data_IF_833378908199
#
_entry.id   IF_833378908199
#
_cell.length_a   1.000
_cell.length_b   1.000
_cell.length_c   1.000
_cell.angle_alpha   90.00
_cell.angle_beta   90.00
_cell.angle_gamma   90.00
#
_symmetry.space_group_name_H-M   'P 1'
#
loop_
_entity.id
_entity.type
_entity.pdbx_description
1 polymer ?
#
# COMPACT_ATOMS: atom_id res chain seq x y z
N UNK A 1 3.36 19.43 -19.25
CA UNK A 1 3.37 17.87 -18.69
C UNK A 1 2.04 17.19 -18.97
N UNK A 2 1.40 17.84 -17.98
CA UNK A 2 -0.23 17.35 -18.26
C UNK A 2 -1.42 16.90 -19.39
N UNK A 3 -0.80 17.88 -20.44
CA UNK A 3 -1.35 18.03 -21.56
C UNK A 3 -2.18 17.32 -22.17
N UNK A 4 -1.16 16.34 -22.61
CA UNK A 4 -2.26 14.82 -23.11
C UNK A 4 -3.25 14.52 -22.43
N UNK A 5 -3.02 14.25 -21.07
CA UNK A 5 -3.88 13.74 -20.55
C UNK A 5 -5.25 14.71 -20.38
N UNK A 6 -5.36 16.41 -19.97
CA UNK A 6 -6.30 16.89 -20.33
C UNK A 6 -7.10 16.29 -21.17
N UNK A 7 -6.54 17.00 -22.74
CA UNK A 7 -6.94 16.01 -24.17
C UNK A 7 -7.73 14.95 -24.08
N UNK A 8 -7.47 13.66 -23.38
CA UNK A 8 -8.01 12.64 -22.90
C UNK A 8 -8.83 12.82 -21.86
N UNK A 9 -8.84 13.27 -20.94
CA UNK A 9 -10.32 13.95 -20.62
C UNK A 9 -11.31 14.49 -21.31
N UNK A 10 -11.02 15.74 -21.87
CA UNK A 10 -12.08 16.79 -22.37
C UNK A 10 -12.70 15.71 -23.64
N UNK A 11 -12.08 14.73 -24.25
CA UNK A 11 -12.45 13.74 -25.28
C UNK A 11 -13.43 12.98 -24.52
N UNK A 12 -14.17 12.82 -23.27
CA UNK A 12 -15.13 12.21 -22.59
C UNK A 12 -16.04 12.99 -21.55
N UNK A 13 -15.26 14.13 -21.17
CA UNK A 13 -15.91 15.53 -20.29
C UNK A 13 -15.28 16.50 -21.00
N UNK A 14 -16.48 17.09 -21.88
CA UNK A 14 -15.33 18.09 -22.63
C UNK A 14 -15.19 19.59 -21.74
N UNK A 15 -16.11 19.90 -20.64
CA UNK A 15 -16.05 21.00 -19.43
C UNK A 15 -15.24 20.70 -18.41
N UNK A 16 -14.20 19.48 -18.15
CA UNK A 16 -13.63 18.81 -17.12
C UNK A 16 -12.85 20.11 -16.65
N UNK A 17 -11.99 21.32 -17.20
CA UNK A 17 -11.72 21.85 -16.60
C UNK A 17 -12.65 22.90 -15.69
N UNK A 18 -13.10 23.33 -16.13
CA UNK A 18 -14.33 24.49 -15.83
C UNK A 18 -14.44 23.80 -14.23
N UNK A 19 -14.90 22.43 -14.03
CA UNK A 19 -15.80 21.88 -13.12
C UNK A 19 -14.27 21.42 -12.08
N UNK A 20 -12.88 21.61 -12.74
CA UNK A 20 -11.82 21.23 -11.97
C UNK A 20 -11.58 22.15 -10.65
N UNK A 21 -11.96 21.69 -9.59
CA UNK A 21 -11.40 23.14 -8.40
C UNK A 21 -9.82 23.06 -7.66
N UNK A 22 -9.14 21.79 -8.27
CA UNK A 22 -7.85 21.58 -7.88
C UNK A 22 -7.49 20.56 -9.01
N UNK A 23 -6.61 20.95 -9.10
CA UNK A 23 -5.29 20.25 -10.10
C UNK A 23 -3.71 20.28 -9.87
N UNK A 24 -3.24 19.04 -9.73
CA UNK A 24 -1.83 18.85 -9.32
C UNK A 24 -1.20 17.82 -10.10
N UNK A 25 0.04 17.90 -10.23
CA UNK A 25 0.85 17.37 -11.31
C UNK A 25 1.35 16.19 -10.31
N UNK A 26 1.27 14.62 -10.09
CA UNK A 26 1.93 13.62 -9.83
C UNK A 26 3.05 13.19 -11.20
N UNK A 27 4.47 13.27 -10.97
CA UNK A 27 5.24 12.74 -11.89
C UNK A 27 5.95 11.54 -10.94
N UNK A 28 6.90 10.89 -11.75
CA UNK A 28 7.84 9.96 -10.77
C UNK A 28 8.74 10.92 -9.59
N UNK A 29 9.04 11.59 -9.90
CA UNK A 29 9.77 12.45 -8.97
C UNK A 29 8.55 12.54 -7.79
N UNK A 30 7.43 13.16 -7.74
CA UNK A 30 6.40 13.01 -6.50
C UNK A 30 6.77 12.28 -5.89
N UNK A 31 6.53 11.08 -7.02
CA UNK A 31 6.52 9.65 -5.98
C UNK A 31 7.61 9.04 -5.41
N UNK A 32 8.81 9.06 -5.80
CA UNK A 32 9.91 9.09 -5.20
C UNK A 32 10.01 10.14 -4.04
N UNK A 33 9.71 11.31 -3.82
CA UNK A 33 9.48 12.41 -3.07
C UNK A 33 8.60 11.98 -1.74
N UNK A 34 7.33 11.52 -2.05
CA UNK A 34 6.12 11.55 -1.14
C UNK A 34 6.60 9.61 -0.28
N UNK A 35 6.86 8.84 -1.62
CA UNK A 35 6.53 7.34 -0.66
C UNK A 35 7.96 6.86 -0.94
N UNK A 36 8.94 7.68 -0.82
CA UNK A 36 10.70 7.27 -0.59
C UNK A 36 10.86 6.18 -1.33
N UNK A 37 10.12 6.35 -3.22
CA UNK A 37 10.14 5.21 -4.00
C UNK A 37 11.70 5.32 -4.62
N UNK A 38 12.42 4.20 -4.74
CA UNK A 38 13.40 4.39 -5.63
C UNK A 38 12.98 4.89 -7.07
N UNK A 39 13.50 6.04 -7.86
CA UNK A 39 13.27 6.49 -9.39
C UNK A 39 11.82 6.58 -9.16
N UNK A 40 10.92 7.01 -8.33
CA UNK A 40 9.41 6.65 -8.48
C UNK A 40 9.04 5.76 -8.90
N UNK A 41 9.37 4.70 -8.69
CA UNK A 41 8.90 3.07 -9.25
C UNK A 41 7.53 2.36 -7.94
N UNK A 42 6.69 1.93 -8.50
CA UNK A 42 6.21 0.67 -7.31
C UNK A 42 7.39 -0.21 -7.27
N UNK A 43 7.20 -1.27 -6.24
CA UNK A 43 7.72 -2.83 -7.00
C UNK A 43 8.74 -3.10 -8.24
N UNK A 44 9.15 -4.24 -7.73
CA UNK A 44 10.25 -4.43 -8.94
C UNK A 44 9.35 -4.38 -10.21
N UNK A 45 9.63 -3.92 -11.59
CA UNK A 45 9.27 -4.40 -12.61
C UNK A 45 9.27 -5.62 -12.61
N UNK A 46 8.49 -6.77 -12.56
CA UNK A 46 8.47 -8.04 -12.93
C UNK A 46 9.35 -8.08 -14.02
N UNK A 47 10.05 -9.45 -14.71
CA UNK A 47 10.98 -9.32 -15.44
C UNK A 47 10.17 -9.42 -16.85
N UNK A 48 11.14 -9.32 -17.48
CA UNK A 48 10.98 -9.54 -19.09
C UNK A 48 10.17 -10.43 -19.78
N UNK A 49 9.94 -11.57 -18.34
CA UNK A 49 9.17 -13.01 -19.18
C UNK A 49 7.94 -13.25 -17.97
N UNK A 50 6.55 -13.12 -18.54
CA UNK A 50 5.94 -13.79 -17.74
C UNK A 50 5.88 -14.72 -16.38
N UNK A 51 5.60 -14.48 -15.06
CA UNK A 51 5.93 -15.12 -14.18
C UNK A 51 7.13 -15.36 -13.46
N UNK A 52 8.00 -14.42 -13.93
CA UNK A 52 9.43 -14.48 -13.66
C UNK A 52 8.98 -13.44 -12.08
N UNK A 53 9.22 -13.99 -11.20
CA UNK A 53 9.03 -13.61 -9.68
C UNK A 53 10.55 -13.08 -8.82
N UNK A 54 11.66 -13.42 -9.98
CA UNK A 54 12.59 -13.59 -8.86
C UNK A 54 13.23 -11.42 -8.83
N UNK A 55 12.65 -10.70 -9.04
CA UNK A 55 12.62 -9.82 -8.62
C UNK A 55 11.92 -9.00 -7.12
N UNK A 56 11.21 -9.78 -6.27
CA UNK A 56 10.76 -9.61 -5.43
C UNK A 56 11.62 -10.50 -4.17
N UNK A 57 11.69 -9.94 -3.16
CA UNK A 57 12.13 -10.61 -1.94
C UNK A 57 10.77 -11.41 -1.31
N UNK A 58 11.45 -12.35 -0.17
CA UNK A 58 10.52 -13.27 0.00
C UNK A 58 10.20 -12.75 1.65
N UNK A 59 10.40 -11.39 2.03
CA UNK A 59 10.04 -10.46 3.20
C UNK A 59 11.55 -10.29 4.06
N UNK A 60 12.55 -11.46 3.51
CA UNK A 60 13.54 -11.79 4.77
C UNK A 60 14.53 -11.07 4.44
N UNK A 61 15.49 -10.88 5.42
CA UNK A 61 16.93 -10.11 5.46
C UNK A 61 18.08 -10.61 5.84
N UNK A 62 19.22 -10.17 5.78
CA UNK A 62 20.26 -10.79 6.34
C UNK A 62 21.00 -10.47 7.61
N UNK A 63 19.51 -9.38 8.09
CA UNK A 63 19.92 -9.11 9.86
C UNK A 63 18.70 -10.04 10.55
N UNK A 64 19.21 -10.80 11.83
CA UNK A 64 18.20 -11.32 12.49
C UNK A 64 17.45 -10.52 12.82
N UNK A 65 15.75 -11.06 12.85
CA UNK A 65 14.80 -9.96 13.52
C UNK A 65 14.22 -9.09 12.70
N UNK A 66 15.02 -8.74 11.55
CA UNK A 66 14.99 -7.58 10.64
C UNK A 66 13.69 -8.26 8.91
N UNK A 67 12.38 -8.13 9.07
CA UNK A 67 11.83 -8.56 8.21
C UNK A 67 11.43 -7.01 6.95
N UNK A 68 10.82 -7.33 5.76
CA UNK A 68 10.85 -6.27 4.50
C UNK A 68 9.31 -6.74 4.80
N UNK A 69 8.28 -6.09 4.70
CA UNK A 69 7.04 -5.77 3.59
C UNK A 69 6.58 -5.11 2.97
N UNK A 70 5.56 -4.93 1.77
CA UNK A 70 5.48 -3.77 0.94
C UNK A 70 5.64 -4.04 -0.84
N UNK A 71 5.24 -3.97 -1.44
CA UNK A 71 5.01 -3.68 -3.25
C UNK A 71 6.34 -4.37 -3.64
N UNK A 72 7.46 -4.01 -2.79
CA UNK A 72 8.76 -4.63 -3.20
C UNK A 72 8.96 -6.18 -2.78
N UNK A 73 7.70 -6.68 -1.98
CA UNK A 73 7.89 -7.95 -1.95
C UNK A 73 7.15 -8.74 -2.33
N UNK A 74 7.35 -9.79 -2.24
CA UNK A 74 6.24 -11.07 -2.16
C UNK A 74 5.02 -10.95 -1.75
N UNK A 75 3.44 -11.03 -2.28
CA UNK A 75 3.23 -11.28 -3.58
C UNK A 75 3.52 -10.21 -5.04
N UNK A 76 3.79 -8.87 -5.01
CA UNK A 76 4.05 -7.65 -5.27
C UNK A 76 3.21 -6.76 -5.36
N UNK A 77 3.24 -5.79 -6.42
CA UNK A 77 2.50 -4.47 -6.54
C UNK A 77 1.07 -4.35 -6.57
N UNK A 78 0.36 -3.28 -5.57
CA UNK A 78 -0.71 -3.11 -5.39
C UNK A 78 -1.21 -3.21 -4.20
N UNK A 79 -2.58 -2.61 -3.79
CA UNK A 79 -2.89 -2.75 -2.86
C UNK A 79 -2.89 -4.41 -1.73
N UNK A 80 -3.88 -5.18 -3.06
CA UNK A 80 -4.00 -6.36 -1.91
C UNK A 80 -2.71 -7.11 -1.63
N UNK A 81 -1.54 -7.20 -2.66
CA UNK A 81 -0.33 -7.27 -2.73
C UNK A 81 0.40 -7.04 -1.76
N UNK A 82 0.51 -5.88 -1.60
CA UNK A 82 1.44 -5.20 -0.22
C UNK A 82 0.72 -5.39 1.29
N UNK A 83 -0.73 -5.67 1.46
CA UNK A 83 -1.55 -6.42 2.28
C UNK A 83 -0.61 -7.76 2.66
N UNK A 84 -0.87 -8.28 1.50
CA UNK A 84 -0.70 -9.67 1.34
C UNK A 84 0.59 -9.85 2.17
N UNK A 85 1.26 -9.23 1.28
CA UNK A 85 2.90 -9.41 2.38
C UNK A 85 3.44 -9.19 3.52
N UNK A 86 2.57 -8.44 4.14
CA UNK A 86 2.34 -8.37 5.39
C UNK A 86 1.81 -9.43 6.05
N UNK A 87 1.11 -9.97 5.69
CA UNK A 87 0.32 -10.89 6.43
C UNK A 87 1.25 -12.38 6.45
N UNK A 88 1.87 -12.61 5.18
CA UNK A 88 3.07 -13.53 5.19
C UNK A 88 4.48 -13.56 6.38
N UNK A 89 4.50 -12.06 6.28
CA UNK A 89 5.53 -11.85 7.57
C UNK A 89 5.09 -11.96 8.62
N UNK A 90 3.94 -11.63 8.66
CA UNK A 90 3.10 -12.09 10.45
C UNK A 90 3.18 -13.35 10.66
N UNK A 91 2.97 -14.22 9.81
CA UNK A 91 2.53 -15.75 9.69
C UNK A 91 3.90 -16.62 9.66
N UNK A 92 5.04 -15.98 9.13
CA UNK A 92 6.51 -16.25 9.73
C UNK A 92 6.71 -16.29 10.66
N UNK A 93 6.53 -15.05 11.96
CA UNK A 93 6.85 -14.54 12.68
C UNK A 93 6.44 -15.40 14.26
N UNK A 94 5.17 -15.54 14.47
CA UNK A 94 3.92 -16.38 14.79
C UNK A 94 3.63 -17.77 14.44
N UNK A 95 2.61 -18.07 15.06
CA UNK A 95 1.71 -19.36 15.03
C UNK A 95 0.68 -18.77 14.24
N UNK A 96 -0.36 -19.37 13.69
CA UNK A 96 -2.14 -18.85 13.37
C UNK A 96 -2.34 -18.81 14.92
N UNK A 97 -2.20 -19.86 16.08
CA UNK A 97 -3.00 -19.71 17.27
C UNK A 97 -2.61 -18.45 17.98
N UNK A 98 -1.50 -17.97 18.14
CA UNK A 98 -0.94 -16.78 18.31
C UNK A 98 -1.98 -15.93 18.14
N UNK A 99 -1.92 -15.50 16.04
CA UNK A 99 -2.75 -14.76 15.64
C UNK A 99 -4.02 -14.20 16.07
N UNK A 100 -4.84 -15.58 16.37
CA UNK A 100 -6.15 -16.11 16.70
C UNK A 100 -6.28 -15.29 18.37
N UNK A 101 -5.42 -15.88 19.12
CA UNK A 101 -5.32 -15.50 20.51
C UNK A 101 -5.12 -13.52 20.09
N UNK A 102 -4.45 -12.86 19.41
CA UNK A 102 -4.15 -11.45 19.59
C UNK A 102 -5.93 -11.08 19.23
N UNK A 103 -6.35 -11.50 17.79
CA UNK A 103 -7.27 -10.99 17.30
C UNK A 103 -8.52 -11.05 18.40
N UNK A 104 -8.58 -12.27 19.46
CA UNK A 104 -9.71 -12.56 20.37
C UNK A 104 -9.45 -11.29 21.59
N UNK A 105 -8.23 -11.20 22.04
CA UNK A 105 -7.97 -9.88 22.90
C UNK A 105 -8.25 -8.86 22.50
N UNK A 106 -8.04 -8.12 21.15
CA UNK A 106 -8.41 -7.09 20.42
C UNK A 106 -9.71 -6.67 20.38
N UNK A 107 -10.34 -8.01 20.12
CA UNK A 107 -12.24 -8.16 20.48
C UNK A 107 -12.38 -7.62 21.56
N UNK A 108 -12.10 -8.67 22.84
CA UNK A 108 -12.47 -8.66 24.25
C UNK A 108 -12.56 -7.01 24.81
N UNK A 109 -10.79 -6.21 23.82
CA UNK A 109 -11.32 -4.84 24.38
C UNK A 109 -11.25 -3.85 23.71
N UNK A 110 -11.77 -4.51 22.81
CA UNK A 110 -13.22 -3.14 21.58
C UNK A 110 -11.73 -2.77 20.72
N UNK A 111 -10.71 -2.92 20.70
CA UNK A 111 -9.72 -2.34 19.76
C UNK A 111 -9.47 -3.06 18.52
N UNK A 112 -10.09 -4.00 18.43
CA UNK A 112 -10.58 -4.56 16.95
C UNK A 112 -11.17 -4.10 15.68
N UNK A 113 -10.72 -3.16 15.18
CA UNK A 113 -11.70 -2.50 13.82
C UNK A 113 -11.41 -3.57 12.85
N UNK A 114 -12.45 -4.18 12.24
CA UNK A 114 -12.55 -4.97 10.91
C UNK A 114 -13.91 -4.94 10.82
N UNK A 115 -14.00 -4.66 9.31
CA UNK A 115 -15.36 -4.58 8.29
C UNK A 115 -15.51 -3.10 8.16
N UNK A 116 -16.78 -2.82 8.62
CA UNK A 116 -17.61 -1.56 8.48
C UNK A 116 -17.11 -0.86 9.53
N UNK A 117 -16.50 -1.19 10.80
CA UNK A 117 -15.86 -0.41 11.86
C UNK A 117 -14.88 0.71 11.56
N UNK A 118 -14.43 0.00 10.19
CA UNK A 118 -13.41 0.50 10.41
C UNK A 118 -13.03 2.42 9.70
N UNK A 119 -14.49 2.13 8.86
CA UNK A 119 -14.72 3.20 8.10
C UNK A 119 -15.95 3.99 8.89
N UNK A 120 -17.02 3.59 10.16
CA UNK A 120 -18.18 3.92 10.43
C UNK A 120 -17.86 4.60 11.79
N UNK A 121 -16.24 4.20 12.22
CA UNK A 121 -15.92 4.66 13.97
C UNK A 121 -16.00 6.16 13.31
N UNK A 122 -16.48 7.15 14.31
CA UNK A 122 -16.36 8.26 14.34
C UNK A 122 -14.78 8.87 14.26
N UNK A 123 -13.98 10.01 13.25
CA UNK A 123 -13.30 10.20 13.45
C UNK A 123 -12.46 10.15 14.70
N UNK A 124 -11.63 9.30 15.11
CA UNK A 124 -10.98 8.68 16.35
C UNK A 124 -9.69 10.05 15.41
N UNK A 125 -9.79 10.99 15.97
CA UNK A 125 -8.54 11.90 15.75
C UNK A 125 -7.38 11.57 16.04
N UNK A 126 -6.28 11.76 14.82
CA UNK A 126 -5.22 11.08 14.88
C UNK A 126 -4.42 11.33 16.44
N UNK A 127 -4.34 10.29 17.20
CA UNK A 127 -3.79 10.62 18.29
C UNK A 127 -2.26 11.79 18.22
N UNK A 128 -2.46 12.72 19.13
CA UNK A 128 -1.43 13.72 18.87
C UNK A 128 0.17 13.11 19.40
N UNK A 129 1.38 13.21 18.55
CA UNK A 129 2.44 12.82 19.07
C UNK A 129 2.23 12.95 20.67
N UNK A 130 2.67 11.95 21.41
CA UNK A 130 2.86 12.47 23.32
C UNK A 130 4.59 11.92 23.15
#
# INVERSE_FOLDING_TARGET
AAEPLWRALEAVVPDVRQRAEMTTIGTPLTHARFNNRHMGTYGPAGATVEGDLKGFGDGGTPVKGLWQVGDSQFPGIGLPAAAASGILVANALVSVAEHRALLDDMRAKGTLCAGKDWWERPNAAPRAPG
#
